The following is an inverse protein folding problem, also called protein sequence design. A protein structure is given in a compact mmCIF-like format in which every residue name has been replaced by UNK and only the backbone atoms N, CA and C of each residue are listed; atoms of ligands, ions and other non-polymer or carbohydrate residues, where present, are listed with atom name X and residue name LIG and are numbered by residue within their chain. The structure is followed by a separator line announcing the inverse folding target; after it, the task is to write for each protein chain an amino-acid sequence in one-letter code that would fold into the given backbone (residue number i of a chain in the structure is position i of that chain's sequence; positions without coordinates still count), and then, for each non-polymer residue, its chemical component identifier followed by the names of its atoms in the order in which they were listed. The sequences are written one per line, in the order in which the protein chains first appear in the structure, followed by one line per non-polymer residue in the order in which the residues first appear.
data_IF_827610192250
#
_entry.id   IF_827610192250
#
_cell.length_a   1.000
_cell.length_b   1.000
_cell.length_c   1.000
_cell.angle_alpha   90.00
_cell.angle_beta   90.00
_cell.angle_gamma   90.00
#
_symmetry.space_group_name_H-M   'P 1'
#
loop_
_entity.id
_entity.type
_entity.pdbx_description
1 polymer ?
#
# COMPACT_ATOMS: atom_id res chain seq x y z
N UNK A 1 3.98 16.94 22.18
CA UNK A 1 3.59 15.61 22.01
C UNK A 1 2.77 14.97 23.20
N UNK A 2 1.40 14.22 22.19
CA UNK A 2 0.87 13.76 23.43
C UNK A 2 0.77 12.03 23.78
N UNK A 3 1.46 12.19 25.12
CA UNK A 3 1.58 10.72 25.15
C UNK A 3 0.21 9.15 25.30
N UNK A 4 -0.83 10.23 25.21
CA UNK A 4 -2.24 9.64 24.66
C UNK A 4 -1.73 8.96 23.58
N UNK A 5 -1.43 9.32 22.27
CA UNK A 5 -0.84 8.26 21.38
C UNK A 5 -0.23 7.16 21.22
N UNK A 6 1.08 6.74 22.10
CA UNK A 6 1.74 5.88 22.62
C UNK A 6 0.79 4.99 23.30
N UNK A 7 -0.11 5.37 24.23
CA UNK A 7 -1.25 4.18 24.87
C UNK A 7 -2.19 3.49 23.83
N UNK A 8 -2.52 3.92 22.92
CA UNK A 8 -3.38 4.13 21.78
C UNK A 8 -2.30 2.89 20.64
N UNK A 9 -1.39 3.15 20.31
CA UNK A 9 -0.88 2.14 19.69
C UNK A 9 0.06 1.47 20.18
N UNK A 10 -0.24 0.55 21.78
CA UNK A 10 0.39 -0.01 22.37
C UNK A 10 -0.83 -0.87 22.96
N UNK A 11 -2.13 -0.49 22.87
CA UNK A 11 -3.26 -1.24 23.15
C UNK A 11 -3.53 -1.52 21.85
N UNK A 12 -3.67 -1.08 20.25
CA UNK A 12 -3.33 -1.69 19.00
C UNK A 12 -2.20 -3.23 19.04
N UNK A 13 -1.00 -3.01 19.79
CA UNK A 13 0.02 -4.07 19.91
C UNK A 13 -1.30 -5.38 20.37
N UNK A 14 -1.30 -5.03 21.93
CA UNK A 14 -1.69 -6.03 22.75
C UNK A 14 -3.30 -6.76 21.96
N UNK A 15 -4.18 -5.82 21.27
CA UNK A 15 -5.75 -6.08 21.15
C UNK A 15 -5.49 -6.71 19.36
N UNK A 16 -4.66 -8.11 19.06
CA UNK A 16 -4.45 -8.49 18.00
C UNK A 16 -5.38 -7.98 17.00
N UNK A 17 -5.58 -7.35 15.32
CA UNK A 17 -6.57 -7.59 14.60
C UNK A 17 -6.68 -8.90 14.10
N UNK A 18 -7.61 -8.97 14.02
CA UNK A 18 -7.72 -10.71 13.47
C UNK A 18 -6.70 -11.06 12.00
N UNK A 19 -6.30 -12.02 11.82
CA UNK A 19 -5.21 -13.04 11.20
C UNK A 19 -6.05 -12.31 10.00
N UNK A 20 -7.25 -12.51 9.51
CA UNK A 20 -7.88 -12.62 8.27
C UNK A 20 -7.64 -11.09 7.29
N UNK A 21 -7.86 -10.00 8.36
CA UNK A 21 -7.56 -8.47 7.88
C UNK A 21 -6.31 -8.29 7.56
N UNK A 22 -4.80 -8.84 8.55
CA UNK A 22 -3.93 -8.59 8.18
C UNK A 22 -3.22 -9.65 6.78
N UNK A 23 -3.69 -10.96 6.34
CA UNK A 23 -3.74 -11.62 5.41
C UNK A 23 -4.15 -11.00 4.07
N UNK A 24 -5.19 -10.87 3.83
CA UNK A 24 -6.17 -9.40 2.97
C UNK A 24 -4.88 -8.59 2.67
N UNK A 25 -4.78 -7.36 3.65
CA UNK A 25 -3.75 -6.49 3.26
C UNK A 25 -2.10 -7.08 2.68
N UNK A 26 -1.69 -8.15 3.43
CA UNK A 26 -0.56 -9.00 2.67
C UNK A 26 -0.55 -9.37 1.31
N UNK A 27 -1.95 -10.01 1.26
CA UNK A 27 -1.79 -10.47 0.00
C UNK A 27 -1.92 -8.85 -1.28
N UNK A 28 -2.96 -7.99 -1.64
CA UNK A 28 -3.00 -7.14 -1.82
C UNK A 28 -1.71 -6.54 -1.88
N UNK A 29 -1.28 -5.72 -0.37
CA UNK A 29 0.13 -5.44 -1.01
C UNK A 29 1.42 -6.40 -1.66
N UNK A 30 1.26 -7.62 -1.67
CA UNK A 30 2.30 -8.81 -2.26
C UNK A 30 1.80 -8.22 -3.72
N UNK A 31 0.84 -8.39 -3.99
CA UNK A 31 -0.16 -8.22 -5.11
C UNK A 31 0.22 -6.91 -6.35
N UNK A 32 0.28 -5.54 -5.81
CA UNK A 32 0.77 -4.50 -5.89
C UNK A 32 2.23 -4.96 -6.08
N UNK A 33 3.17 -5.26 -5.18
CA UNK A 33 4.76 -4.91 -5.22
C UNK A 33 5.23 -6.18 -6.30
N UNK A 34 4.11 -7.23 -6.96
CA UNK A 34 4.60 -8.18 -7.96
C UNK A 34 4.33 -7.21 -8.94
N UNK A 35 3.04 -6.57 -9.39
CA UNK A 35 2.83 -5.74 -10.22
C UNK A 35 3.92 -4.73 -10.90
N UNK A 36 4.13 -3.95 -9.93
CA UNK A 36 5.46 -3.07 -9.78
C UNK A 36 6.63 -3.10 -9.85
N UNK A 37 6.99 -4.83 -9.41
CA UNK A 37 8.02 -5.04 -10.13
C UNK A 37 8.25 -5.90 -11.18
N UNK A 38 6.90 -6.35 -11.64
CA UNK A 38 7.07 -6.46 -13.53
C UNK A 38 7.56 -5.69 -13.67
N UNK A 39 6.20 -4.19 -13.95
CA UNK A 39 6.58 -2.85 -14.71
C UNK A 39 7.90 -2.07 -14.09
N UNK A 40 8.62 -1.98 -13.10
CA UNK A 40 9.86 -1.80 -13.32
C UNK A 40 11.06 -2.51 -13.84
N UNK A 41 11.18 -3.71 -13.59
CA UNK A 41 12.18 -4.43 -14.70
C UNK A 41 11.85 -4.77 -16.36
N UNK A 42 10.68 -4.93 -16.56
CA UNK A 42 10.35 -4.81 -17.87
C UNK A 42 9.57 -3.83 -19.07
N UNK A 43 9.70 -2.77 -18.18
CA UNK A 43 9.50 -1.53 -18.22
C UNK A 43 7.97 -0.94 -19.12
N UNK A 44 6.97 -0.35 -18.63
CA UNK A 44 6.17 -0.04 -18.92
C UNK A 44 5.57 0.29 -20.87
N UNK A 45 5.16 -0.48 -21.47
CA UNK A 45 4.93 -0.10 -22.88
C UNK A 45 4.19 0.93 -22.99
N UNK A 46 4.55 1.99 -24.08
CA UNK A 46 4.15 2.83 -24.52
C UNK A 46 2.86 3.10 -24.80
N UNK A 47 1.77 1.91 -24.81
CA UNK A 47 0.10 2.02 -24.77
C UNK A 47 -0.66 2.06 -23.54
N UNK A 48 0.33 1.83 -22.02
CA UNK A 48 -0.03 1.87 -20.74
C UNK A 48 0.66 3.01 -20.33
N UNK A 49 1.26 4.12 -20.98
CA UNK A 49 2.11 5.36 -20.54
C UNK A 49 0.30 6.33 -20.60
N UNK A 50 0.24 7.28 -19.74
CA UNK A 50 -0.52 7.76 -19.77
C UNK A 50 0.27 9.29 -19.70
N UNK A 51 -0.26 9.64 -21.62
CA UNK A 51 -0.09 10.35 -22.03
C UNK A 51 -0.67 11.74 -21.95
N UNK A 52 -2.00 11.78 -20.59
CA UNK A 52 -2.72 12.79 -20.58
C UNK A 52 -1.95 14.03 -19.89
N UNK A 53 -1.75 15.33 -20.71
CA UNK A 53 -1.42 16.41 -19.68
C UNK A 53 -2.32 16.82 -18.83
N UNK A 54 -2.12 16.68 -16.95
CA UNK A 54 -2.75 17.02 -16.65
C UNK A 54 -3.09 18.46 -16.91
N UNK A 55 -4.46 18.66 -17.23
CA UNK A 55 -5.20 19.90 -17.15
C UNK A 55 -5.84 20.86 -16.03
N UNK A 56 -4.71 21.21 -15.02
CA UNK A 56 -5.09 21.95 -14.07
C UNK A 56 -5.95 23.20 -14.48
N UNK A 57 -7.24 23.11 -14.31
CA UNK A 57 -7.91 24.27 -14.51
C UNK A 57 -8.32 25.01 -13.04
#
# INVERSE_FOLDING_TARGET
MNPLWFVRMARWARQRPPMWRIKLVLGVLAASFLLYGIEHFWGWPDWLTVNGRLRLR
#
